data_IF_144766084248
#
_entry.id   IF_144766084248
#
_cell.length_a   1.000
_cell.length_b   1.000
_cell.length_c   1.000
_cell.angle_alpha   90.00
_cell.angle_beta   90.00
_cell.angle_gamma   90.00
#
_symmetry.space_group_name_H-M   'P 1'
#
loop_
_entity.id
_entity.type
_entity.pdbx_description
1 polymer ?
#
# COMPACT_ATOMS: atom_id res chain seq x y z
N UNK A 1 -2.59 -0.52 -12.72
CA UNK A 1 -2.13 0.39 -11.57
C UNK A 1 -3.01 1.53 -11.95
N UNK A 2 -4.37 2.19 -11.75
CA UNK A 2 -4.93 3.10 -11.82
C UNK A 2 -4.46 4.26 -11.09
N UNK A 3 -3.08 5.41 -11.65
CA UNK A 3 -2.46 6.16 -11.09
C UNK A 3 -3.95 7.16 -10.91
N UNK A 4 -4.17 7.99 -9.76
CA UNK A 4 -4.85 8.58 -9.50
C UNK A 4 -4.32 9.91 -10.35
N UNK A 5 -5.19 10.49 -11.33
CA UNK A 5 -5.00 11.92 -11.92
C UNK A 5 -4.13 12.92 -11.03
N UNK A 6 -3.20 12.89 -11.03
CA UNK A 6 -2.45 14.27 -10.80
C UNK A 6 -1.17 14.39 -11.30
N UNK A 7 -0.93 15.74 -11.71
CA UNK A 7 0.30 16.25 -12.92
C UNK A 7 1.60 15.79 -11.93
N UNK A 8 1.80 15.74 -10.93
CA UNK A 8 3.24 15.36 -10.70
C UNK A 8 2.81 14.40 -8.98
N UNK A 9 3.35 13.32 -9.56
CA UNK A 9 3.19 12.47 -8.33
C UNK A 9 5.23 12.19 -7.52
N UNK A 10 4.99 12.77 -6.54
CA UNK A 10 6.76 13.06 -6.20
C UNK A 10 7.03 11.72 -4.75
N UNK A 11 6.01 10.89 -5.18
CA UNK A 11 6.41 10.02 -4.34
C UNK A 11 5.79 8.39 -5.20
N UNK A 12 5.84 8.94 -6.38
CA UNK A 12 5.90 7.76 -7.40
C UNK A 12 7.25 6.74 -6.83
N UNK A 13 7.12 5.30 -6.62
CA UNK A 13 8.24 4.36 -6.24
C UNK A 13 8.29 4.07 -4.90
N UNK A 14 7.92 5.18 -3.85
CA UNK A 14 8.18 4.67 -3.29
C UNK A 14 7.31 3.54 -2.35
N UNK A 15 7.75 2.54 -1.76
CA UNK A 15 6.98 1.75 -0.78
C UNK A 15 6.65 2.47 0.36
N UNK A 16 5.52 1.64 0.92
CA UNK A 16 4.79 1.85 2.16
C UNK A 16 6.25 2.48 3.20
N UNK A 17 7.22 1.38 3.44
CA UNK A 17 7.95 2.01 4.04
C UNK A 17 8.77 2.60 3.89
N UNK A 18 9.27 3.18 3.01
CA UNK A 18 10.05 4.08 2.48
C UNK A 18 9.11 5.55 2.80
N UNK A 19 7.70 5.83 2.75
CA UNK A 19 7.38 6.82 2.59
C UNK A 19 7.16 6.86 4.48
N UNK A 20 6.87 5.98 4.82
CA UNK A 20 6.78 6.26 6.78
C UNK A 20 8.30 6.56 7.23
N UNK A 21 9.40 6.06 6.45
CA UNK A 21 10.94 6.65 6.85
C UNK A 21 11.35 8.06 6.44
N UNK A 22 10.81 8.35 5.45
CA UNK A 22 10.66 9.73 4.69
C UNK A 22 10.14 10.73 5.98
N UNK A 23 8.67 10.63 6.28
CA UNK A 23 7.74 11.24 7.53
C UNK A 23 8.62 11.44 8.99
N UNK A 24 9.33 9.99 9.02
CA UNK A 24 10.29 10.02 10.26
C UNK A 24 11.34 11.16 10.03
N UNK A 25 11.95 10.85 9.13
CA UNK A 25 13.26 12.01 8.63
C UNK A 25 12.37 13.32 8.86
N UNK A 26 11.53 14.16 7.87
CA UNK A 26 11.18 15.29 8.29
C UNK A 26 10.15 15.69 9.62
N UNK A 27 10.09 14.71 10.19
CA UNK A 27 9.59 15.56 12.11
C UNK A 27 8.40 15.09 12.00
N UNK A 28 7.78 14.25 11.35
CA UNK A 28 6.16 13.96 10.63
C UNK A 28 5.96 13.42 12.54
N UNK A 29 5.14 13.70 13.08
CA UNK A 29 4.44 13.52 14.29
C UNK A 29 3.76 11.66 14.07
N UNK A 30 4.30 10.61 15.19
CA UNK A 30 4.30 9.44 15.34
C UNK A 30 2.96 9.03 14.79
N UNK A 31 1.64 9.53 15.35
CA UNK A 31 0.45 8.74 14.96
C UNK A 31 0.06 9.29 13.66
N UNK A 32 0.85 10.10 12.98
CA UNK A 32 0.34 10.29 11.62
C UNK A 32 0.98 9.17 10.46
N UNK A 33 2.03 8.69 10.72
CA UNK A 33 2.60 7.69 9.61
C UNK A 33 2.03 6.52 10.54
N UNK A 34 2.07 6.04 11.79
CA UNK A 34 1.58 4.65 12.37
C UNK A 34 0.05 4.28 12.26
N UNK A 35 -0.44 5.32 11.51
CA UNK A 35 -2.04 5.18 11.63
C UNK A 35 -2.44 4.42 10.76
N UNK A 36 -3.03 2.99 10.44
CA UNK A 36 -3.77 1.95 9.90
C UNK A 36 -4.15 2.71 8.76
N UNK A 37 -3.61 2.56 7.50
CA UNK A 37 -3.93 2.85 6.45
C UNK A 37 -5.60 2.35 5.86
N UNK A 38 -6.57 3.71 5.63
CA UNK A 38 -7.81 3.61 5.29
C UNK A 38 -8.51 4.26 4.20
N UNK A 39 -8.99 3.79 3.10
CA UNK A 39 -9.12 4.47 2.02
C UNK A 39 -9.96 5.40 2.37
N UNK A 40 -10.94 5.27 3.42
CA UNK A 40 -12.23 5.58 3.79
C UNK A 40 -13.27 6.29 3.08
N UNK A 41 -13.63 5.30 1.80
CA UNK A 41 -14.35 5.46 0.08
C UNK A 41 -15.73 4.99 0.87
N UNK A 42 -16.10 4.45 1.68
CA UNK A 42 -17.20 3.57 1.85
C UNK A 42 -18.43 4.15 3.27
N UNK A 43 -19.10 5.03 2.59
CA UNK A 43 -20.53 5.39 3.61
C UNK A 43 -21.05 4.32 4.71
N UNK A 44 -20.99 2.96 4.14
CA UNK A 44 -21.86 1.78 4.18
C UNK A 44 -21.31 1.01 4.78
N UNK A 45 -19.75 0.90 5.30
CA UNK A 45 -18.71 0.05 6.11
C UNK A 45 -17.36 0.79 6.38
N UNK A 46 -17.63 1.37 7.39
CA UNK A 46 -16.72 2.65 7.97
C UNK A 46 -15.51 1.39 8.59
N UNK A 47 -14.22 1.44 8.30
CA UNK A 47 -12.61 0.96 8.55
C UNK A 47 -12.55 -0.34 8.34
N UNK A 48 -13.28 -0.33 7.01
CA UNK A 48 -12.88 -2.27 6.37
C UNK A 48 -10.82 -1.74 6.23
N UNK A 49 -10.08 -2.54 6.92
CA UNK A 49 -9.08 -2.23 6.66
C UNK A 49 -8.42 -3.27 4.81
N UNK A 50 -7.90 -2.42 4.34
CA UNK A 50 -7.40 -2.10 2.88
C UNK A 50 -6.79 -3.64 3.00
N UNK A 51 -6.06 -4.22 3.57
CA UNK A 51 -5.51 -5.55 4.52
C UNK A 51 -6.38 -6.74 3.96
N UNK A 52 -7.68 -6.36 4.19
CA UNK A 52 -8.66 -7.74 4.58
C UNK A 52 -9.73 -7.55 3.08
N UNK A 53 -9.39 -6.38 2.51
CA UNK A 53 -9.91 -6.16 1.25
C UNK A 53 -8.94 -7.22 -0.11
N UNK A 54 -7.66 -6.70 0.38
CA UNK A 54 -6.67 -7.52 -0.81
C UNK A 54 -6.76 -8.64 -0.27
N UNK A 55 -6.59 -9.01 0.94
CA UNK A 55 -6.17 -10.24 1.43
C UNK A 55 -4.77 -10.63 1.51
N UNK A 56 -3.94 -9.66 1.10
CA UNK A 56 -2.86 -9.87 2.20
C UNK A 56 -2.27 -8.67 2.56
N UNK A 57 -1.39 -8.58 3.57
CA UNK A 57 -0.70 -7.61 4.38
C UNK A 57 0.52 -6.24 3.65
N UNK A 58 0.37 -5.21 4.44
CA UNK A 58 0.70 -4.25 3.41
C UNK A 58 2.59 -4.83 3.49
N UNK A 59 2.79 -5.20 4.57
CA UNK A 59 4.63 -6.09 4.71
C UNK A 59 4.61 -6.92 3.47
N UNK A 60 3.69 -7.85 3.42
CA UNK A 60 3.78 -8.87 2.07
C UNK A 60 4.12 -8.08 0.67
N UNK A 61 3.24 -6.88 0.64
CA UNK A 61 3.43 -6.07 -0.70
C UNK A 61 4.41 -5.72 -0.80
N UNK A 62 5.13 -4.88 0.61
CA UNK A 62 6.58 -4.33 0.42
C UNK A 62 7.80 -5.63 0.30
N UNK A 63 7.27 -6.26 0.90
CA UNK A 63 8.47 -7.35 0.42
C UNK A 63 8.50 -8.20 -1.12
N UNK A 64 7.41 -7.98 -1.26
CA UNK A 64 7.40 -8.58 -2.60
C UNK A 64 8.03 -7.64 -3.72
N UNK A 65 7.88 -6.23 -3.13
CA UNK A 65 8.36 -5.00 -4.12
C UNK A 65 9.78 -5.46 -4.08
N UNK A 66 10.28 -5.33 -2.55
CA UNK A 66 11.90 -5.65 -2.25
C UNK A 66 12.66 -6.80 -2.56
N UNK A 67 11.83 -7.65 -3.08
CA UNK A 67 12.25 -8.63 -4.22
C UNK A 67 12.75 -9.72 -3.06
N UNK A 68 12.05 -9.87 -1.59
CA UNK A 68 12.41 -10.93 -0.97
C UNK A 68 11.36 -12.15 -0.96
N UNK A 69 11.91 -13.63 -0.26
CA UNK A 69 11.22 -14.62 -0.36
C UNK A 69 10.00 -14.57 0.18
N UNK A 70 8.77 -14.77 -0.26
CA UNK A 70 7.58 -15.03 0.42
C UNK A 70 6.73 -16.12 -0.35
N UNK A 71 5.50 -16.63 0.33
CA UNK A 71 5.19 -17.95 -0.14
C UNK A 71 4.75 -17.40 -1.47
N UNK A 72 4.74 -18.67 -2.57
CA UNK A 72 3.90 -18.45 -3.87
C UNK A 72 2.78 -17.75 -3.99
N UNK A 73 1.76 -18.64 -2.76
CA UNK A 73 0.78 -18.02 -2.74
C UNK A 73 0.27 -16.54 -2.72
N UNK A 74 1.09 -15.41 -1.97
CA UNK A 74 0.83 -14.70 -1.74
C UNK A 74 1.43 -13.99 -3.02
N UNK A 75 2.75 -13.99 -3.56
CA UNK A 75 2.67 -13.51 -4.83
C UNK A 75 1.73 -13.43 -5.89
N UNK A 76 1.08 -14.87 -6.53
CA UNK A 76 -0.06 -14.76 -6.91
C UNK A 76 -1.03 -13.96 -6.65
N UNK A 77 -1.45 -13.48 -5.51
CA UNK A 77 -2.70 -12.78 -5.25
C UNK A 77 -2.01 -11.20 -5.36
N UNK A 78 -1.15 -10.99 -5.22
CA UNK A 78 -0.53 -9.55 -5.72
C UNK A 78 -0.47 -9.41 -7.16
N UNK A 79 0.27 -10.31 -7.54
CA UNK A 79 -0.08 -10.49 -9.64
C UNK A 79 -1.15 -10.44 -9.90
N UNK A 80 -2.36 -11.19 -9.40
CA UNK A 80 -3.65 -11.19 -9.68
C UNK A 80 -4.65 -9.81 -9.56
N UNK A 81 -4.15 -8.64 -8.27
CA UNK A 81 -4.62 -7.73 -8.33
C UNK A 81 -3.75 -6.82 -9.18
N UNK A 82 -2.21 -6.94 -9.51
CA UNK A 82 -1.44 -6.55 -10.85
C UNK A 82 -2.35 -6.23 -12.18
N UNK A 83 -2.40 -7.49 -12.81
CA UNK A 83 -3.28 -7.86 -13.67
C UNK A 83 -4.53 -7.41 -13.77
N UNK A 84 -5.34 -6.85 -13.04
CA UNK A 84 -6.83 -6.81 -12.78
C UNK A 84 -6.70 -5.37 -13.21
N UNK A 85 -5.47 -4.36 -12.99
CA UNK A 85 -5.37 -3.16 -12.62
C UNK A 85 -4.89 -2.76 -13.96
N UNK A 86 -4.17 -3.17 -14.81
CA UNK A 86 -3.29 -3.24 -16.02
C UNK A 86 -4.31 -3.37 -17.08
N UNK A 87 -5.37 -2.28 -17.04
CA UNK A 87 -6.40 -1.82 -18.21
C UNK A 87 -6.08 -0.34 -18.73
#
# INVERSE_FOLDING_TARGET
MAMAGTDINPLHRLNKRQGKQLLAALGCPEHLYKKVPTADLEDDRPSLPDETALGVTYDNIDDYLEGKTLDSAIAKTIEGWYVKTET
#
